data_IF_408654935877
#
_entry.id   IF_408654935877
#
_cell.length_a   1.000
_cell.length_b   1.000
_cell.length_c   1.000
_cell.angle_alpha   90.00
_cell.angle_beta   90.00
_cell.angle_gamma   90.00
#
_symmetry.space_group_name_H-M   'P 1'
#
loop_
_entity.id
_entity.type
_entity.pdbx_description
1 polymer ?
#
# COMPACT_ATOMS: atom_id res chain seq x y z
N UNK A 1 19.70 -3.24 1.81
CA UNK A 1 18.91 -2.80 1.82
C UNK A 1 17.90 -2.62 2.79
N UNK A 2 17.40 -1.62 3.41
CA UNK A 2 16.53 -0.93 4.33
C UNK A 2 15.70 -1.98 5.12
N UNK A 3 15.46 -1.85 6.25
CA UNK A 3 14.10 -2.83 6.95
C UNK A 3 12.93 -2.52 6.44
N UNK A 4 12.53 -1.23 6.20
CA UNK A 4 11.60 -0.54 5.90
C UNK A 4 11.19 -0.60 4.57
N UNK A 5 11.77 -1.49 3.60
CA UNK A 5 11.76 -1.53 2.40
C UNK A 5 11.67 -3.17 2.43
N UNK A 6 11.96 -3.70 2.99
CA UNK A 6 11.65 -5.79 3.45
C UNK A 6 9.94 -5.61 3.90
N UNK A 7 10.20 -4.71 4.72
CA UNK A 7 8.66 -4.36 5.70
C UNK A 7 7.43 -4.24 4.38
N UNK A 8 7.99 -3.63 3.62
CA UNK A 8 6.91 -3.32 2.07
C UNK A 8 6.85 -4.35 1.42
N UNK A 9 8.17 -4.90 0.81
CA UNK A 9 8.45 -5.93 0.63
C UNK A 9 6.95 -6.94 0.86
N UNK A 10 6.90 -7.59 1.83
CA UNK A 10 6.27 -8.56 2.45
C UNK A 10 4.94 -8.29 2.62
N UNK A 11 4.19 -6.68 2.69
CA UNK A 11 2.95 -6.46 2.50
C UNK A 11 2.54 -6.61 1.27
N UNK A 12 3.47 -5.99 -0.06
CA UNK A 12 3.03 -6.40 -1.27
C UNK A 12 3.34 -8.24 -1.67
N UNK A 13 3.71 -8.99 -0.74
CA UNK A 13 3.71 -10.28 -0.87
C UNK A 13 2.45 -10.75 -0.47
N UNK A 14 1.79 -10.58 0.71
CA UNK A 14 0.60 -10.79 1.29
C UNK A 14 -0.85 -10.24 0.46
N UNK A 15 -0.39 -8.66 0.14
CA UNK A 15 -1.50 -8.63 -1.67
C UNK A 15 -1.35 -9.48 -2.87
N UNK A 16 -0.26 -10.02 -2.82
CA UNK A 16 -0.41 -10.60 -4.26
C UNK A 16 -1.24 -11.97 -3.75
N UNK A 17 -1.24 -12.91 -2.37
CA UNK A 17 -1.75 -14.00 -1.76
C UNK A 17 -3.06 -13.37 -2.10
N UNK A 18 -3.16 -12.55 -1.38
CA UNK A 18 -4.80 -12.08 -1.06
C UNK A 18 -5.63 -11.87 -2.42
N UNK A 19 -4.88 -11.53 -3.29
CA UNK A 19 -5.15 -11.25 -4.91
C UNK A 19 -5.63 -12.47 -5.49
N UNK A 20 -4.83 -13.73 -5.12
CA UNK A 20 -4.51 -15.11 -5.49
C UNK A 20 -6.05 -15.82 -4.93
N UNK A 21 -6.11 -15.58 -3.89
CA UNK A 21 -7.22 -16.24 -3.31
C UNK A 21 -8.95 -15.50 -3.88
N UNK A 22 -8.90 -14.20 -3.64
CA UNK A 22 -10.16 -13.61 -4.18
C UNK A 22 -10.39 -13.82 -5.87
N UNK A 23 -9.10 -13.93 -6.91
CA UNK A 23 -9.09 -14.38 -8.14
C UNK A 23 -9.73 -15.68 -8.51
N UNK A 24 -9.71 -16.70 -7.58
CA UNK A 24 -9.96 -18.20 -7.21
C UNK A 24 -11.39 -18.47 -6.63
N UNK A 25 -11.88 -17.49 -6.25
CA UNK A 25 -13.30 -17.43 -5.84
C UNK A 25 -13.37 -17.74 -4.36
N UNK A 26 -11.97 -18.08 -3.93
CA UNK A 26 -11.87 -18.00 -2.19
C UNK A 26 -12.32 -17.03 -1.53
N UNK A 27 -13.64 -16.30 -1.54
CA UNK A 27 -13.94 -15.22 -0.84
C UNK A 27 -14.06 -14.52 0.45
N UNK A 28 -13.65 -15.76 1.58
CA UNK A 28 -13.49 -15.92 1.99
C UNK A 28 -12.91 -15.87 3.21
N UNK A 29 -12.02 -16.50 2.74
CA UNK A 29 -10.66 -16.53 3.39
C UNK A 29 -9.54 -15.46 2.74
N UNK A 30 -9.77 -14.91 1.74
CA UNK A 30 -9.22 -13.82 0.90
C UNK A 30 -9.30 -12.38 1.90
N UNK A 31 -11.01 -12.27 2.13
CA UNK A 31 -11.01 -11.04 3.21
C UNK A 31 -10.76 -11.40 4.76
N UNK A 32 -10.87 -12.52 5.12
CA UNK A 32 -10.29 -12.72 6.09
C UNK A 32 -8.44 -11.97 6.35
N UNK A 33 -7.86 -12.66 5.02
CA UNK A 33 -6.58 -12.32 5.42
C UNK A 33 -6.18 -10.95 4.78
N UNK A 34 -7.06 -9.99 4.19
CA UNK A 34 -7.11 -9.22 4.16
C UNK A 34 -7.26 -8.18 5.46
N UNK A 35 -8.02 -8.58 6.15
CA UNK A 35 -8.45 -8.16 7.48
C UNK A 35 -7.59 -8.11 8.54
N UNK A 36 -6.67 -9.11 8.52
CA UNK A 36 -5.71 -9.32 9.11
C UNK A 36 -4.63 -8.42 8.50
N UNK A 37 -4.66 -7.88 7.47
CA UNK A 37 -3.12 -6.83 6.58
C UNK A 37 -3.98 -5.56 6.95
N UNK A 38 -5.00 -5.09 6.88
CA UNK A 38 -5.53 -4.06 6.89
C UNK A 38 -4.73 -2.70 7.78
N UNK A 39 -4.36 -3.13 9.03
CA UNK A 39 -3.53 -2.32 10.49
C UNK A 39 -2.60 -1.83 9.50
N UNK A 40 -1.37 -3.00 9.18
CA UNK A 40 -0.40 -2.70 8.22
C UNK A 40 -0.48 -1.65 7.01
N UNK A 41 -1.41 -1.84 6.08
CA UNK A 41 -1.82 -1.49 5.13
C UNK A 41 -2.18 0.74 5.37
N UNK A 42 -3.29 0.65 6.14
CA UNK A 42 -3.32 1.90 6.68
C UNK A 42 -1.93 2.47 7.11
N UNK A 43 -1.58 1.77 8.20
CA UNK A 43 0.19 2.44 8.74
C UNK A 43 1.01 3.12 8.01
N UNK A 44 1.19 2.16 6.41
CA UNK A 44 1.98 2.29 5.80
C UNK A 44 1.36 3.18 4.36
N UNK A 45 0.46 3.38 4.81
CA UNK A 45 -0.58 4.58 3.46
C UNK A 45 -0.35 6.21 4.79
N UNK A 46 -0.81 6.11 6.03
CA UNK A 46 -0.40 7.30 6.92
C UNK A 46 0.72 7.51 6.74
N UNK A 47 1.86 6.69 7.03
CA UNK A 47 3.25 7.05 7.12
C UNK A 47 3.50 7.71 5.81
N UNK A 48 2.99 7.72 4.39
CA UNK A 48 3.59 8.30 3.10
C UNK A 48 3.01 9.50 3.38
N UNK A 49 1.33 9.72 3.72
CA UNK A 49 0.82 11.35 4.25
C UNK A 49 1.61 12.14 4.69
N UNK A 50 2.39 11.07 6.30
CA UNK A 50 2.88 12.38 6.66
C UNK A 50 4.77 12.62 6.43
N UNK A 51 4.87 12.05 5.23
CA UNK A 51 6.01 12.15 4.53
C UNK A 51 6.13 13.61 3.79
N UNK A 52 4.96 14.44 3.61
CA UNK A 52 5.08 15.73 2.89
C UNK A 52 6.47 16.40 2.58
N UNK A 53 7.18 16.70 3.44
CA UNK A 53 8.10 17.43 3.54
C UNK A 53 9.60 16.40 2.78
N UNK A 54 9.27 15.24 2.90
CA UNK A 54 10.33 14.19 2.02
C UNK A 54 10.01 14.72 0.90
N UNK A 55 8.96 14.47 0.21
CA UNK A 55 8.45 14.17 -1.02
C UNK A 55 8.93 15.82 -1.64
N UNK A 56 8.90 16.78 -0.76
CA UNK A 56 9.35 18.25 -1.33
C UNK A 56 10.78 18.60 -1.36
N UNK A 57 11.44 17.71 -0.81
CA UNK A 57 12.75 17.60 -0.90
C UNK A 57 13.62 16.85 -2.00
N UNK A 58 12.56 16.01 -2.35
CA UNK A 58 13.36 15.20 -3.51
C UNK A 58 12.73 15.58 -4.76
N UNK A 59 12.02 16.67 -4.50
CA UNK A 59 11.04 17.62 -5.49
C UNK A 59 10.11 16.09 -6.28
N UNK A 60 9.64 15.67 -5.92
CA UNK A 60 8.72 14.57 -6.33
C UNK A 60 7.50 14.66 -5.55
N UNK A 61 6.62 14.70 -6.62
CA UNK A 61 5.05 14.91 -6.49
C UNK A 61 4.54 14.21 -5.62
N UNK A 62 3.83 15.33 -4.24
CA UNK A 62 3.26 14.22 -3.40
C UNK A 62 1.73 13.39 -3.48
N UNK A 63 1.72 12.22 -3.52
CA UNK A 63 0.34 11.38 -3.74
C UNK A 63 -0.81 11.38 -3.01
N UNK A 64 -0.95 12.50 -2.36
CA UNK A 64 -2.07 12.84 -1.31
C UNK A 64 -3.26 12.42 -2.01
N UNK A 65 -3.73 12.74 -2.59
CA UNK A 65 -5.30 12.67 -3.18
C UNK A 65 -5.86 11.49 -3.87
N UNK A 66 -4.80 10.56 -4.21
CA UNK A 66 -4.39 8.97 -4.73
C UNK A 66 -4.67 8.51 -3.62
N UNK A 67 -3.45 8.95 -2.23
CA UNK A 67 -3.54 7.54 -1.17
C UNK A 67 -5.08 8.34 -0.96
N UNK A 68 -5.07 9.13 -0.23
CA UNK A 68 -6.83 8.95 0.21
C UNK A 68 -8.21 8.57 -0.25
N UNK A 69 -7.61 8.54 -1.65
CA UNK A 69 -9.24 7.80 -2.50
C UNK A 69 -8.53 6.11 -2.20
N UNK A 70 -7.25 5.48 -2.54
CA UNK A 70 -7.38 4.19 -1.74
C UNK A 70 -7.38 3.78 -0.60
N UNK A 71 -7.40 4.65 0.57
CA UNK A 71 -7.98 4.59 1.77
C UNK A 71 -9.61 4.11 1.81
N UNK A 72 -10.35 5.32 1.33
CA UNK A 72 -11.85 5.33 0.57
C UNK A 72 -12.04 3.73 0.03
N UNK A 73 -11.49 3.64 -0.71
CA UNK A 73 -11.67 2.59 -1.70
C UNK A 73 -11.55 1.27 -1.06
N UNK A 74 -10.46 1.04 -0.07
CA UNK A 74 -10.10 -0.58 0.84
C UNK A 74 -11.69 -0.48 1.60
N UNK A 75 -12.06 1.12 2.31
CA UNK A 75 -13.16 1.03 3.44
C UNK A 75 -14.32 0.24 2.92
N UNK A 76 -14.60 0.98 1.23
CA UNK A 76 -16.04 0.86 0.81
C UNK A 76 -15.79 -0.22 0.21
N UNK A 77 -14.46 -1.55 0.02
CA UNK A 77 -14.89 -2.78 -0.50
C UNK A 77 -14.99 -3.35 0.53
N UNK A 78 -14.56 -3.42 1.86
CA UNK A 78 -14.81 -4.01 3.24
C UNK A 78 -16.46 -4.13 3.55
N UNK A 79 -16.78 -2.62 3.74
CA UNK A 79 -18.35 -2.48 3.87
C UNK A 79 -19.52 -3.08 2.67
N UNK A 80 -19.15 -3.27 1.55
CA UNK A 80 -19.65 -3.52 0.51
C UNK A 80 -19.25 -5.22 0.03
N UNK A 81 -18.30 -5.85 0.99
CA UNK A 81 -17.67 -6.88 0.25
C UNK A 81 -17.46 -7.34 -0.82
N UNK A 82 -16.83 -6.11 -1.21
CA UNK A 82 -16.73 -5.94 -3.17
C UNK A 82 -15.09 -6.68 -3.16
N UNK A 83 -15.30 -7.68 -4.03
CA UNK A 83 -14.53 -8.16 -4.57
C UNK A 83 -13.50 -7.68 -5.69
N UNK A 84 -14.54 -6.69 -6.86
CA UNK A 84 -13.71 -6.42 -7.85
C UNK A 84 -13.11 -5.12 -7.18
N UNK A 85 -13.80 -4.56 -6.64
CA UNK A 85 -12.99 -3.10 -5.65
C UNK A 85 -11.56 -3.64 -5.09
N UNK A 86 -11.93 -4.27 -4.34
CA UNK A 86 -11.09 -4.95 -3.74
C UNK A 86 -9.85 -5.07 -4.70
N UNK A 87 -9.81 -5.52 -5.58
CA UNK A 87 -8.69 -6.36 -6.10
C UNK A 87 -8.11 -5.88 -7.24
N UNK A 88 -9.17 -5.39 -7.35
CA UNK A 88 -8.19 -3.57 -8.33
C UNK A 88 -7.73 -2.57 -7.22
N UNK A 89 -8.44 -2.52 -6.13
CA UNK A 89 -7.66 -1.48 -5.63
C UNK A 89 -6.02 -2.01 -4.96
N UNK A 90 -5.94 -2.62 -4.27
CA UNK A 90 -4.89 -3.86 -3.90
C UNK A 90 -4.01 -4.05 -5.61
N UNK A 91 -4.40 -4.51 -6.48
CA UNK A 91 -3.14 -5.23 -7.10
C UNK A 91 -3.04 -3.92 -8.23
N UNK A 92 -3.70 -2.86 -8.61
CA UNK A 92 -3.38 -1.82 -9.11
C UNK A 92 -2.66 -0.36 -8.86
N UNK A 93 -3.58 -0.12 -7.59
CA UNK A 93 -3.54 1.32 -6.90
C UNK A 93 -2.16 1.09 -5.74
N UNK A 94 -2.68 0.55 -5.14
CA UNK A 94 -1.93 0.36 -3.79
C UNK A 94 -0.39 -0.24 -3.89
N UNK A 95 -0.54 -1.64 -4.49
CA UNK A 95 0.64 -2.13 -5.31
C UNK A 95 1.62 -0.75 -5.86
N UNK A 96 1.19 -0.34 -6.77
CA UNK A 96 1.76 0.81 -7.59
C UNK A 96 2.40 1.91 -6.40
N UNK A 97 1.64 2.28 -5.52
CA UNK A 97 1.80 3.01 -4.60
C UNK A 97 2.90 2.64 -3.11
N UNK A 98 2.86 1.16 -3.28
CA UNK A 98 4.21 1.09 -2.30
C UNK A 98 5.66 0.53 -3.09
N UNK A 99 5.35 0.35 -4.49
CA UNK A 99 6.64 0.24 -5.02
C UNK A 99 7.06 1.73 -5.23
N UNK A 100 6.39 2.81 -5.46
CA UNK A 100 6.90 4.07 -5.41
C UNK A 100 7.83 4.51 -4.05
N UNK A 101 6.57 4.27 -3.47
CA UNK A 101 7.79 4.79 -1.51
C UNK A 101 8.86 3.92 -1.20
N UNK A 102 9.06 2.63 -2.12
CA UNK A 102 10.44 2.05 -2.32
C UNK A 102 11.40 2.50 -3.29
N UNK A 103 11.26 3.22 -3.83
CA UNK A 103 11.58 4.28 -4.98
C UNK A 103 12.76 5.54 -4.02
N UNK A 104 11.22 6.05 -3.42
CA UNK A 104 11.35 6.86 -2.37
C UNK A 104 12.29 6.71 -1.17
N UNK A 105 12.37 5.86 -0.33
CA UNK A 105 13.13 5.31 0.59
C UNK A 105 14.73 5.33 -0.35
N UNK A 106 14.66 4.54 -1.10
CA UNK A 106 15.56 4.44 -1.83
C UNK A 106 16.92 5.52 -2.16
N UNK A 107 15.88 6.59 -2.43
CA UNK A 107 16.42 7.67 -3.10
C UNK A 107 16.98 8.78 -1.65
N UNK A 108 16.39 8.87 -0.43
CA UNK A 108 16.34 8.93 0.65
C UNK A 108 18.14 8.48 1.09
N UNK A 109 18.04 7.18 1.06
CA UNK A 109 19.15 6.53 1.50
C UNK A 109 20.28 6.74 0.72
N UNK A 110 20.17 6.93 -0.49
CA UNK A 110 21.01 7.36 -1.47
C UNK A 110 21.64 8.72 -1.28
N UNK A 111 20.70 9.84 -0.88
CA UNK A 111 21.66 11.09 -0.34
C UNK A 111 21.49 11.14 0.95
N UNK A 112 21.71 10.02 1.90
CA UNK A 112 22.12 10.33 3.07
C UNK A 112 21.11 10.94 3.97
N UNK A 113 19.45 10.96 3.36
CA UNK A 113 18.81 11.50 4.26
C UNK A 113 17.73 10.41 4.74
N UNK A 114 17.95 10.76 6.52
CA UNK A 114 17.40 9.55 7.37
C UNK A 114 15.76 10.07 6.98
N UNK A 115 14.98 8.46 6.99
CA UNK A 115 13.74 8.23 7.02
C UNK A 115 12.75 7.92 8.20
#
# INVERSE_FOLDING_TARGET
>A
MSEKVRYIEEILKKIDDIYILLCQGDKKEGFEKFNSLINELTNILSEILDGKEIFSRLEVKFPEEVIIQQINNLADAIENKDVILLTDTLNYEIKNTLLFYIDVINELEKNNIMV
#
